data_IF_329135977835
#
_entry.id   IF_329135977835
#
_cell.length_a   1.000
_cell.length_b   1.000
_cell.length_c   1.000
_cell.angle_alpha   90.00
_cell.angle_beta   90.00
_cell.angle_gamma   90.00
#
_symmetry.space_group_name_H-M   'P 1'
#
loop_
_entity.id
_entity.type
_entity.pdbx_description
1 polymer ?
#
# COMPACT_ATOMS: atom_id res chain seq x y z
N UNK A 1 -15.41 12.40 20.02
CA UNK A 1 -16.06 12.07 20.75
C UNK A 1 -17.59 12.57 20.82
N UNK A 2 -18.60 11.71 20.40
CA UNK A 2 -19.98 12.12 20.77
C UNK A 2 -20.50 12.80 22.44
N UNK A 3 -21.96 13.02 22.71
CA UNK A 3 -22.17 13.36 23.89
C UNK A 3 -24.01 13.45 23.22
N UNK A 4 -24.42 12.66 24.13
CA UNK A 4 -26.20 12.85 23.98
C UNK A 4 -26.56 13.60 25.05
N UNK A 5 -28.16 14.69 24.36
CA UNK A 5 -28.02 15.58 25.28
C UNK A 5 -29.89 16.26 25.26
N UNK A 6 -30.31 16.11 26.18
CA UNK A 6 -31.69 16.56 26.48
C UNK A 6 -31.68 17.80 26.44
N UNK A 7 -33.38 18.56 26.65
CA UNK A 7 -33.93 19.55 26.65
C UNK A 7 -35.23 19.51 27.08
N UNK A 8 -35.52 19.89 28.77
CA UNK A 8 -37.12 19.96 29.17
C UNK A 8 -37.23 21.37 29.01
N UNK A 9 -38.81 21.51 28.43
CA UNK A 9 -39.00 22.95 29.06
C UNK A 9 -40.54 23.30 29.18
N UNK A 10 -40.30 24.20 30.20
CA UNK A 10 -42.06 24.57 31.19
C UNK A 10 -42.29 25.66 30.86
N UNK A 11 -43.33 26.18 30.20
CA UNK A 11 -43.17 28.02 29.66
C UNK A 11 -42.02 28.63 29.70
N UNK A 12 -41.68 29.57 29.93
CA UNK A 12 -40.00 29.94 29.51
C UNK A 12 -38.84 30.19 30.61
N UNK A 13 -39.32 28.77 31.09
CA UNK A 13 -38.25 27.67 31.71
C UNK A 13 -37.56 26.64 30.96
N UNK A 14 -36.10 26.49 31.00
CA UNK A 14 -35.71 25.33 30.37
C UNK A 14 -34.55 24.84 30.94
N UNK A 15 -34.16 23.19 30.90
CA UNK A 15 -32.96 23.14 31.25
C UNK A 15 -32.12 22.21 29.93
N UNK A 16 -31.50 22.16 30.27
CA UNK A 16 -30.37 21.44 29.00
C UNK A 16 -29.89 20.28 29.73
N UNK A 17 -29.50 19.29 29.95
CA UNK A 17 -29.34 17.73 30.05
C UNK A 17 -28.32 17.35 29.33
N UNK A 18 -27.34 17.18 30.02
CA UNK A 18 -25.67 16.53 29.27
C UNK A 18 -25.90 14.63 29.92
N UNK A 19 -25.47 14.19 28.82
CA UNK A 19 -25.32 12.69 28.88
C UNK A 19 -26.56 12.09 29.32
N UNK A 20 -27.10 12.44 28.48
CA UNK A 20 -29.16 11.93 29.34
C UNK A 20 -28.81 10.15 29.26
N UNK A 21 -29.79 9.70 30.01
CA UNK A 21 -30.42 8.25 30.40
C UNK A 21 -31.17 8.09 29.32
N UNK A 22 -31.97 6.86 29.14
CA UNK A 22 -32.75 6.59 28.33
C UNK A 22 -34.29 7.15 28.90
N UNK A 23 -34.58 7.44 30.31
CA UNK A 23 -35.89 8.01 30.99
C UNK A 23 -35.71 9.09 30.66
N UNK A 24 -34.69 9.97 30.65
CA UNK A 24 -34.82 11.31 30.04
C UNK A 24 -34.53 11.84 28.83
N UNK A 25 -34.53 10.92 27.94
CA UNK A 25 -34.53 10.87 26.94
C UNK A 25 -36.12 10.91 26.33
N UNK A 26 -36.60 9.50 26.86
CA UNK A 26 -38.10 9.29 26.66
C UNK A 26 -38.99 10.92 27.52
N UNK A 27 -38.61 11.32 28.53
CA UNK A 27 -39.43 12.66 28.97
C UNK A 27 -39.08 13.69 28.67
N UNK A 28 -38.09 13.95 27.91
CA UNK A 28 -37.70 15.22 27.05
C UNK A 28 -37.97 15.69 26.18
N UNK A 29 -38.39 16.91 26.05
CA UNK A 29 -38.64 17.79 24.81
C UNK A 29 -38.02 17.99 23.61
N UNK A 30 -36.60 17.25 23.55
CA UNK A 30 -35.83 17.24 22.13
C UNK A 30 -34.81 16.83 23.38
N UNK A 31 -34.32 15.51 22.25
CA UNK A 31 -33.26 14.93 22.36
C UNK A 31 -32.27 15.60 21.44
N UNK A 32 -30.72 15.07 21.40
CA UNK A 32 -29.92 16.00 20.19
C UNK A 32 -28.68 15.19 20.54
N UNK A 33 -28.01 14.72 19.46
CA UNK A 33 -26.72 13.83 19.63
C UNK A 33 -25.48 14.48 18.63
N UNK A 34 -24.60 14.58 19.39
CA UNK A 34 -23.31 15.93 18.80
C UNK A 34 -22.03 15.30 19.02
N UNK A 35 -21.55 14.87 17.57
CA UNK A 35 -20.62 14.15 17.77
C UNK A 35 -19.41 15.18 17.09
N UNK A 36 -18.23 15.25 17.41
CA UNK A 36 -17.02 15.40 16.80
C UNK A 36 -15.63 15.78 17.41
N UNK A 37 -14.87 16.52 17.15
CA UNK A 37 -13.38 17.00 17.39
C UNK A 37 -13.44 18.15 18.07
N UNK A 38 -12.12 18.69 18.86
CA UNK A 38 -11.85 19.48 19.41
C UNK A 38 -12.36 20.87 18.39
N UNK A 39 -11.57 20.58 17.05
CA UNK A 39 -11.44 21.92 16.12
C UNK A 39 -13.17 21.88 15.98
N UNK A 40 -14.16 21.19 15.70
CA UNK A 40 -15.45 21.22 15.18
C UNK A 40 -16.77 20.31 15.42
N UNK A 41 -18.02 20.28 14.79
CA UNK A 41 -18.88 19.12 14.94
C UNK A 41 -18.46 18.52 13.56
N UNK A 42 -18.79 17.27 13.56
CA UNK A 42 -18.43 16.38 12.60
C UNK A 42 -19.98 15.81 12.13
N UNK A 43 -20.74 15.37 13.47
CA UNK A 43 -21.77 14.87 13.44
C UNK A 43 -22.99 15.64 14.32
N UNK A 44 -24.47 15.66 13.86
CA UNK A 44 -25.42 16.57 14.16
C UNK A 44 -26.44 16.04 14.00
N UNK A 45 -27.50 15.44 15.18
CA UNK A 45 -28.84 14.72 15.15
C UNK A 45 -29.56 15.26 16.18
N UNK A 46 -30.84 15.71 15.84
CA UNK A 46 -31.61 16.27 16.91
C UNK A 46 -33.08 15.50 16.63
N UNK A 47 -33.89 15.26 17.62
CA UNK A 47 -35.17 15.11 17.20
C UNK A 47 -36.17 15.96 18.32
N UNK A 48 -37.00 16.78 18.02
CA UNK A 48 -37.37 17.87 18.38
C UNK A 48 -39.24 17.64 18.14
N UNK A 49 -39.42 17.58 19.64
CA UNK A 49 -40.76 17.03 20.27
C UNK A 49 -42.25 18.18 20.47
N UNK A 50 -41.24 19.00 20.54
CA UNK A 50 -42.42 20.62 20.96
C UNK A 50 -41.84 21.44 20.35
N UNK A 51 -42.46 22.32 20.22
CA UNK A 51 -42.60 23.57 19.39
C UNK A 51 -41.72 24.92 20.58
N UNK A 52 -41.20 26.04 20.08
CA UNK A 52 -40.67 27.10 20.78
C UNK A 52 -39.44 27.05 21.20
N UNK A 53 -38.47 26.27 20.55
CA UNK A 53 -37.28 26.31 20.66
C UNK A 53 -36.44 27.37 20.10
N UNK A 54 -35.90 28.21 20.59
CA UNK A 54 -34.94 29.50 20.19
C UNK A 54 -33.82 29.26 19.63
N UNK A 55 -33.22 29.64 19.34
CA UNK A 55 -31.69 30.04 18.17
C UNK A 55 -31.50 30.21 19.30
N UNK A 56 -31.47 31.19 20.83
CA UNK A 56 -30.75 31.04 21.87
C UNK A 56 -30.57 30.12 22.68
N UNK A 57 -32.04 29.04 22.92
CA UNK A 57 -31.48 27.64 23.65
C UNK A 57 -30.72 26.97 23.20
N UNK A 58 -30.98 26.74 21.85
CA UNK A 58 -30.21 25.97 20.52
C UNK A 58 -28.47 26.07 20.63
N UNK A 59 -28.49 27.50 20.89
CA UNK A 59 -26.89 27.94 20.76
C UNK A 59 -26.08 27.63 22.24
N UNK A 60 -27.05 28.14 23.74
CA UNK A 60 -26.86 27.41 24.56
C UNK A 60 -26.50 25.90 25.00
N UNK A 61 -27.61 25.36 24.19
CA UNK A 61 -27.25 23.78 24.41
C UNK A 61 -26.28 22.94 23.54
N UNK A 62 -25.93 23.87 22.58
CA UNK A 62 -24.56 23.33 21.61
C UNK A 62 -23.64 23.57 22.52
N UNK A 63 -23.32 24.91 23.26
CA UNK A 63 -22.24 24.86 24.08
C UNK A 63 -22.25 24.07 25.40
N UNK A 64 -22.66 23.88 26.02
CA UNK A 64 -23.06 22.92 26.62
C UNK A 64 -22.74 21.56 26.29
N UNK A 65 -23.05 21.04 25.50
CA UNK A 65 -22.73 19.77 24.46
C UNK A 65 -21.40 20.39 23.93
N UNK A 66 -20.60 21.21 23.49
CA UNK A 66 -19.12 21.11 23.27
C UNK A 66 -18.61 20.91 24.36
N UNK A 67 -18.45 21.48 25.41
CA UNK A 67 -17.86 21.26 27.02
C UNK A 67 -17.94 19.94 27.35
N UNK A 68 -18.95 19.23 27.05
CA UNK A 68 -19.32 17.69 27.57
C UNK A 68 -18.52 16.73 26.83
N UNK A 69 -18.69 17.27 25.25
CA UNK A 69 -17.74 16.51 24.26
C UNK A 69 -16.34 16.62 24.25
N UNK A 70 -15.77 17.71 25.07
CA UNK A 70 -14.68 17.87 25.00
C UNK A 70 -14.04 17.49 26.29
N UNK A 71 -14.94 17.48 27.47
CA UNK A 71 -14.41 17.06 28.65
C UNK A 71 -13.98 15.01 28.41
N UNK A 72 -15.31 14.14 27.50
CA UNK A 72 -15.42 13.08 27.15
C UNK A 72 -13.70 12.48 26.32
N UNK A 73 -13.62 13.90 25.13
CA UNK A 73 -12.28 13.51 24.28
C UNK A 73 -11.02 13.74 25.36
N UNK A 74 -11.34 14.47 26.51
CA UNK A 74 -10.04 14.52 27.39
C UNK A 74 -9.99 13.22 28.00
N UNK A 75 -11.06 12.88 28.61
CA UNK A 75 -10.74 11.01 29.15
C UNK A 75 -10.08 10.19 28.27
N UNK A 76 -11.12 10.00 27.06
CA UNK A 76 -10.79 9.51 26.04
C UNK A 76 -8.66 9.36 25.62
N UNK A 77 -8.21 10.63 25.85
CA UNK A 77 -7.15 11.42 25.66
C UNK A 77 -5.88 10.68 26.69
N UNK A 78 -6.55 10.19 27.57
CA UNK A 78 -5.58 9.61 29.00
C UNK A 78 -5.19 8.09 28.74
N UNK A 79 -5.80 7.90 27.68
CA UNK A 79 -5.65 6.04 27.21
C UNK A 79 -4.96 6.12 25.88
N UNK A 80 -5.47 7.49 25.36
CA UNK A 80 -5.06 7.03 23.46
C UNK A 80 -5.35 8.73 23.15
N UNK A 81 -4.10 9.35 23.28
CA UNK A 81 -4.30 10.42 22.38
C UNK A 81 -4.09 10.84 21.35
N UNK A 82 -3.30 9.33 20.09
CA UNK A 82 -2.66 9.70 19.10
C UNK A 82 -2.99 8.09 18.70
N UNK A 83 -3.29 7.92 17.09
CA UNK A 83 -2.93 6.37 16.52
C UNK A 83 -2.22 5.72 16.58
N UNK A 84 -1.47 4.46 16.86
CA UNK A 84 -0.59 3.54 16.90
C UNK A 84 0.74 3.90 15.98
N UNK A 85 1.59 3.86 16.20
CA UNK A 85 2.69 3.61 14.76
C UNK A 85 2.94 2.52 14.17
N UNK A 86 2.40 1.93 14.97
CA UNK A 86 2.26 0.08 14.48
C UNK A 86 0.94 -0.60 14.54
N UNK A 87 0.94 -0.75 13.69
CA UNK A 87 -0.69 -1.65 13.20
C UNK A 87 0.04 -2.97 14.51
N UNK A 88 -1.12 -3.53 14.73
CA UNK A 88 -1.21 -5.04 15.49
C UNK A 88 -0.26 -6.06 14.35
N UNK A 89 0.20 -7.44 14.96
CA UNK A 89 1.23 -8.37 14.47
C UNK A 89 0.07 -9.39 13.64
N UNK A 90 -1.51 -9.17 14.38
CA UNK A 90 -2.32 -10.00 13.93
C UNK A 90 -3.35 -9.35 12.71
N UNK A 91 -3.28 -8.08 12.55
CA UNK A 91 -4.39 -7.05 11.52
C UNK A 91 -3.40 -7.78 10.66
N UNK A 92 -4.80 -8.03 9.59
CA UNK A 92 -4.43 -8.15 8.25
C UNK A 92 -4.05 -6.64 7.86
N UNK A 93 -2.64 -6.46 7.13
CA UNK A 93 -1.88 -5.37 6.74
C UNK A 93 -2.27 -5.95 5.34
N UNK A 94 -2.46 -4.05 4.29
CA UNK A 94 -2.66 -4.22 3.48
C UNK A 94 -1.58 -2.75 3.10
N UNK A 95 -0.69 -3.32 2.71
CA UNK A 95 0.77 -3.41 1.57
C UNK A 95 0.20 -2.61 0.14
N UNK A 96 0.03 -1.09 0.03
CA UNK A 96 -0.03 -0.71 -1.17
C UNK A 96 1.17 -0.34 -2.16
N UNK A 97 1.00 -0.48 -2.99
CA UNK A 97 2.44 -0.37 -4.10
C UNK A 97 1.63 0.21 -5.35
N UNK A 98 2.52 0.86 -5.97
CA UNK A 98 2.59 1.20 -7.85
C UNK A 98 3.38 0.60 -8.46
N UNK A 99 2.51 0.21 -9.54
CA UNK A 99 3.34 -0.02 -10.29
C UNK A 99 3.10 0.46 -12.06
N UNK A 100 4.46 0.41 -13.28
CA UNK A 100 3.68 1.17 -14.46
C UNK A 100 2.98 0.43 -14.90
N UNK A 101 1.24 0.97 -15.40
CA UNK A 101 0.20 0.56 -16.15
C UNK A 101 0.47 -0.98 -17.18
N UNK A 102 1.64 -0.91 -17.93
CA UNK A 102 1.83 -1.07 -19.09
C UNK A 102 2.07 -2.69 -18.69
N UNK A 103 2.82 -2.64 -17.10
CA UNK A 103 3.21 -3.93 -16.99
C UNK A 103 2.39 -5.21 -15.87
N UNK A 104 1.10 -4.69 -15.83
CA UNK A 104 -0.02 -5.13 -14.95
C UNK A 104 -0.43 -6.41 -15.43
N UNK A 105 -0.26 -6.27 -17.03
CA UNK A 105 -0.36 -7.86 -17.73
C UNK A 105 0.90 -9.19 -17.39
N UNK A 106 2.11 -8.45 -16.89
CA UNK A 106 3.15 -9.01 -16.83
C UNK A 106 2.77 -10.14 -15.01
N UNK A 107 2.56 -8.85 -14.25
CA UNK A 107 1.89 -9.47 -13.06
C UNK A 107 1.01 -10.41 -13.05
N UNK A 108 0.12 -10.15 -13.95
CA UNK A 108 -1.49 -11.14 -14.13
C UNK A 108 -0.76 -12.50 -14.66
N UNK A 109 0.06 -12.65 -15.61
CA UNK A 109 0.40 -13.38 -16.18
C UNK A 109 -0.70 -14.36 -17.05
N UNK A 110 -0.27 -15.13 -17.96
CA UNK A 110 -1.60 -15.31 -19.10
C UNK A 110 -2.14 -16.29 -17.92
N UNK A 111 -3.27 -16.08 -18.69
CA UNK A 111 -4.87 -16.27 -17.32
C UNK A 111 -4.80 -16.23 -16.16
N UNK A 112 -4.05 -15.04 -15.53
CA UNK A 112 -3.88 -14.81 -14.14
C UNK A 112 -2.80 -16.20 -13.42
N UNK A 113 -2.16 -16.95 -13.88
CA UNK A 113 -1.31 -18.00 -13.23
C UNK A 113 -0.48 -17.69 -12.61
N UNK A 114 0.32 -15.94 -12.51
CA UNK A 114 1.15 -15.54 -11.96
C UNK A 114 0.91 -15.10 -10.80
N UNK A 115 -0.39 -14.14 -10.74
CA UNK A 115 -0.91 -13.65 -9.66
C UNK A 115 -1.00 -14.68 -8.90
N UNK A 116 -2.10 -15.68 -9.48
CA UNK A 116 -2.41 -16.73 -8.86
C UNK A 116 -1.40 -17.66 -7.49
N UNK A 117 -0.40 -18.13 -8.15
CA UNK A 117 0.96 -18.48 -7.88
C UNK A 117 1.35 -17.60 -6.45
N UNK A 118 1.37 -16.37 -6.70
CA UNK A 118 1.91 -15.30 -5.99
C UNK A 118 0.97 -15.64 -4.71
N UNK A 119 -0.30 -15.40 -5.02
CA UNK A 119 -1.24 -15.41 -3.72
C UNK A 119 -1.17 -16.58 -2.95
N UNK A 120 -1.14 -17.65 -3.32
CA UNK A 120 -1.30 -19.02 -2.92
C UNK A 120 0.32 -19.51 -2.04
N UNK A 121 1.18 -19.30 -2.76
CA UNK A 121 2.69 -19.40 -2.34
C UNK A 121 2.42 -18.09 -1.19
N UNK A 122 2.15 -17.09 -0.76
CA UNK A 122 2.63 -16.33 -0.02
C UNK A 122 1.24 -15.88 1.05
N UNK A 123 -0.32 -16.79 0.72
CA UNK A 123 -0.91 -16.79 1.59
C UNK A 123 -2.05 -15.33 1.76
N UNK A 124 -1.51 -14.64 0.61
CA UNK A 124 -1.53 -12.71 0.63
C UNK A 124 -2.89 -12.84 -0.35
N UNK A 125 -4.23 -11.74 -0.20
CA UNK A 125 -4.80 -11.35 -1.31
C UNK A 125 -4.57 -10.15 -2.28
N UNK A 126 -4.30 -10.16 -3.34
CA UNK A 126 -3.71 -9.42 -4.13
C UNK A 126 -4.78 -8.33 -5.36
N UNK A 127 -5.05 -7.43 -5.10
CA UNK A 127 -5.45 -6.76 -5.99
C UNK A 127 -5.14 -5.94 -6.62
N UNK A 128 -5.32 -5.77 -8.16
CA UNK A 128 -4.66 -4.63 -8.94
C UNK A 128 -5.66 -3.91 -9.54
N UNK A 129 -5.35 -2.63 -9.40
CA UNK A 129 -5.86 -1.61 -9.90
C UNK A 129 -5.71 -1.03 -11.83
N UNK A 130 -6.39 -0.72 -12.07
CA UNK A 130 -5.97 -0.26 -13.60
C UNK A 130 -4.77 0.86 -13.49
N UNK A 131 -4.81 1.59 -12.78
CA UNK A 131 -4.11 2.64 -12.71
C UNK A 131 -2.70 2.30 -12.23
N UNK A 132 -2.62 0.93 -11.80
CA UNK A 132 -1.08 0.61 -11.31
C UNK A 132 -1.17 0.22 -10.26
N UNK A 133 -1.89 0.81 -9.30
CA UNK A 133 -1.99 0.73 -8.16
C UNK A 133 -2.31 -0.45 -7.80
N UNK A 134 -1.47 -1.24 -6.72
CA UNK A 134 -1.54 -3.32 -5.78
C UNK A 134 -1.54 -3.06 -4.85
N UNK A 135 -2.73 -3.54 -4.40
CA UNK A 135 -3.37 -3.65 -3.07
C UNK A 135 -2.76 -5.11 -2.42
N UNK A 136 -1.85 -5.45 -1.90
CA UNK A 136 -1.51 -6.79 -0.86
C UNK A 136 -2.37 -6.88 0.83
N UNK A 137 -3.04 -7.59 0.58
CA UNK A 137 -3.92 -7.80 2.17
C UNK A 137 -3.11 -8.80 2.49
N UNK A 138 -2.37 -9.03 3.60
CA UNK A 138 -1.44 -10.56 4.60
C UNK A 138 -2.53 -10.49 5.77
N UNK A 139 -2.27 -11.38 6.43
CA UNK A 139 -2.22 -11.57 7.92
C UNK A 139 -1.04 -11.78 8.64
N UNK A 140 0.27 -12.31 7.77
CA UNK A 140 1.30 -12.19 7.83
C UNK A 140 2.33 -11.23 7.24
N UNK A 141 2.95 -10.43 8.27
CA UNK A 141 4.40 -9.44 7.47
C UNK A 141 4.93 -9.64 6.65
N UNK A 142 5.78 -11.05 6.78
CA UNK A 142 6.14 -12.03 6.45
C UNK A 142 6.15 -12.35 4.59
N UNK A 143 5.10 -13.09 4.66
CA UNK A 143 4.48 -13.06 3.65
C UNK A 143 3.60 -12.00 2.75
N UNK A 144 3.10 -11.07 3.50
CA UNK A 144 2.87 -9.09 2.68
C UNK A 144 3.99 -8.85 1.57
N UNK A 145 5.16 -8.78 2.41
CA UNK A 145 6.82 -8.37 2.19
C UNK A 145 7.30 -9.41 0.88
N UNK A 146 7.24 -10.55 0.90
CA UNK A 146 7.70 -11.89 0.08
C UNK A 146 6.65 -11.27 -1.42
N UNK A 147 5.30 -11.06 -1.01
CA UNK A 147 4.60 -10.76 -2.28
C UNK A 147 4.88 -9.92 -2.73
N UNK A 148 5.46 -8.65 -1.96
CA UNK A 148 6.03 -7.27 -2.65
C UNK A 148 6.52 -7.32 -3.06
N UNK A 149 7.70 -8.29 -2.92
CA UNK A 149 9.08 -8.25 -3.36
C UNK A 149 8.94 -8.51 -4.59
N UNK A 150 8.04 -10.13 -4.73
CA UNK A 150 8.21 -10.63 -6.11
C UNK A 150 7.36 -9.92 -7.27
N UNK A 151 6.71 -9.16 -7.01
CA UNK A 151 5.47 -8.12 -7.74
C UNK A 151 6.76 -7.25 -8.02
N UNK A 152 7.56 -6.63 -6.89
CA UNK A 152 8.64 -5.57 -7.70
C UNK A 152 9.79 -5.68 -8.61
N UNK A 153 10.02 -7.51 -8.40
CA UNK A 153 10.83 -7.94 -9.11
C UNK A 153 10.25 -8.29 -10.79
N UNK A 154 9.08 -8.99 -10.70
CA UNK A 154 8.42 -8.94 -11.82
C UNK A 154 8.32 -7.33 -12.58
N UNK A 155 7.73 -6.25 -12.00
CA UNK A 155 7.72 -5.00 -12.02
C UNK A 155 8.97 -4.02 -12.55
N UNK A 156 10.02 -4.62 -11.87
CA UNK A 156 11.30 -3.65 -12.05
C UNK A 156 12.10 -3.76 -13.73
N UNK A 157 12.16 -2.16 -13.93
CA UNK A 157 12.70 -2.15 -14.94
C UNK A 157 14.53 -2.68 -15.01
N UNK A 158 15.03 -2.86 -16.06
CA UNK A 158 16.41 -3.53 -16.32
C UNK A 158 16.48 -2.31 -17.08
N UNK A 159 17.38 -1.32 -16.30
CA UNK A 159 17.89 -0.47 -16.24
C UNK A 159 19.95 -0.42 -17.03
N UNK A 160 19.79 0.18 -18.51
CA UNK A 160 21.03 0.25 -18.95
C UNK A 160 22.29 0.40 -18.43
N UNK A 161 22.85 -0.43 -18.07
CA UNK A 161 24.50 0.13 -17.29
C UNK A 161 24.15 -0.55 -15.63
N UNK A 162 23.31 -0.86 -15.65
CA UNK A 162 23.02 -1.98 -14.08
C UNK A 162 23.53 -3.41 -14.09
N UNK A 163 24.32 -3.49 -13.33
CA UNK A 163 24.82 -4.96 -13.10
C UNK A 163 23.97 -5.51 -12.51
N UNK A 164 23.70 -7.47 -12.85
CA UNK A 164 22.42 -7.89 -12.43
C UNK A 164 23.37 -9.24 -12.08
N UNK A 165 22.95 -10.18 -11.25
CA UNK A 165 23.55 -11.29 -10.95
C UNK A 165 22.55 -12.47 -11.44
N UNK A 166 22.95 -12.81 -12.60
CA UNK A 166 22.01 -13.93 -13.51
C UNK A 166 22.18 -15.40 -13.86
N UNK A 167 21.21 -16.23 -13.68
CA UNK A 167 21.71 -17.34 -14.01
C UNK A 167 21.53 -17.73 -15.72
N UNK A 168 22.96 -18.48 -16.23
CA UNK A 168 22.53 -18.83 -17.47
C UNK A 168 21.79 -19.77 -17.66
N UNK A 169 20.74 -20.07 -18.60
CA UNK A 169 19.26 -20.35 -18.72
C UNK A 169 19.90 -21.45 -19.60
N UNK A 170 20.49 -20.92 -21.50
CA UNK A 170 20.51 -21.66 -22.19
C UNK A 170 22.44 -21.47 -22.67
N UNK A 171 22.69 -21.92 -23.26
CA UNK A 171 23.94 -21.96 -23.44
C UNK A 171 23.84 -22.07 -25.38
N UNK A 172 24.08 -21.43 -26.57
CA UNK A 172 23.69 -21.34 -27.77
C UNK A 172 25.53 -20.99 -28.45
N UNK A 173 26.18 -21.26 -29.81
CA UNK A 173 26.90 -21.32 -30.53
C UNK A 173 27.38 -19.60 -30.71
N UNK A 174 26.32 -18.78 -30.91
CA UNK A 174 27.05 -17.49 -30.67
C UNK A 174 26.51 -16.33 -29.03
N UNK A 175 26.54 -17.27 -28.37
CA UNK A 175 25.97 -16.45 -26.96
C UNK A 175 25.57 -17.12 -25.95
N UNK A 176 25.33 -16.87 -24.63
CA UNK A 176 24.83 -17.52 -23.36
C UNK A 176 22.97 -16.48 -23.75
N UNK A 177 22.08 -16.79 -23.17
CA UNK A 177 20.91 -16.78 -22.59
C UNK A 177 21.34 -16.87 -20.83
N UNK A 178 21.14 -15.50 -20.20
CA UNK A 178 21.03 -15.15 -18.58
C UNK A 178 19.91 -14.38 -18.07
N UNK A 179 19.03 -15.35 -17.59
CA UNK A 179 17.99 -14.78 -17.07
C UNK A 179 18.18 -13.80 -15.40
N UNK A 180 18.48 -12.17 -15.84
CA UNK A 180 18.21 -11.58 -14.66
C UNK A 180 17.56 -11.21 -13.68
N UNK A 181 15.95 -11.40 -14.27
CA UNK A 181 14.74 -11.42 -13.44
C UNK A 181 14.06 -12.30 -14.09
N UNK A 182 12.77 -12.30 -13.12
CA UNK A 182 11.50 -13.43 -13.33
C UNK A 182 10.93 -13.22 -14.51
N UNK A 183 11.21 -13.99 -15.34
CA UNK A 183 10.83 -13.99 -17.19
C UNK A 183 11.63 -13.10 -17.73
N UNK A 184 12.94 -12.26 -17.32
CA UNK A 184 13.87 -11.85 -18.25
C UNK A 184 14.85 -12.11 -18.32
N UNK A 185 15.16 -12.68 -19.58
CA UNK A 185 16.41 -13.03 -20.23
C UNK A 185 17.01 -12.01 -20.89
N UNK A 186 18.43 -11.97 -20.52
CA UNK A 186 19.53 -11.06 -21.73
C UNK A 186 20.17 -12.16 -22.36
N UNK A 187 20.95 -11.65 -23.61
CA UNK A 187 21.56 -12.52 -24.21
C UNK A 187 23.33 -11.55 -24.10
N UNK A 188 24.10 -12.44 -23.45
CA UNK A 188 25.83 -12.33 -23.59
C UNK A 188 25.53 -12.96 -24.86
N UNK A 189 26.55 -11.64 -26.16
CA UNK A 189 27.41 -12.27 -27.51
C UNK A 189 28.22 -12.94 -26.80
N UNK A 190 29.09 -14.01 -27.82
CA UNK A 190 30.27 -14.57 -27.80
C UNK A 190 31.63 -13.51 -27.63
N UNK A 191 31.04 -12.35 -28.32
CA UNK A 191 31.91 -11.62 -28.23
C UNK A 191 32.64 -10.39 -27.05
N UNK A 192 31.17 -10.50 -25.98
CA UNK A 192 30.93 -9.84 -24.96
C UNK A 192 30.93 -11.10 -23.29
N UNK A 193 31.84 -12.14 -23.74
CA UNK A 193 31.97 -13.24 -22.06
C UNK A 193 33.34 -13.06 -21.98
N UNK A 194 34.26 -12.49 -22.37
CA UNK A 194 35.99 -12.08 -21.97
C UNK A 194 36.46 -11.35 -23.27
N UNK A 195 37.10 -11.19 -22.26
CA UNK A 195 38.60 -9.85 -23.25
C UNK A 195 39.31 -10.56 -24.26
N UNK A 196 39.59 -12.03 -23.93
CA UNK A 196 40.15 -13.09 -24.78
C UNK A 196 39.40 -13.60 -25.67
N UNK A 197 40.11 -13.96 -26.99
CA UNK A 197 38.96 -14.72 -27.93
C UNK A 197 38.65 -16.01 -27.64
N UNK A 198 37.26 -15.81 -27.23
CA UNK A 198 36.51 -17.23 -27.23
C UNK A 198 35.91 -17.86 -28.23
N UNK A 199 36.41 -19.03 -28.76
CA UNK A 199 36.29 -20.04 -29.83
C UNK A 199 34.53 -20.57 -29.83
N UNK A 200 34.17 -21.14 -28.00
CA UNK A 200 33.32 -21.61 -28.29
C UNK A 200 32.82 -21.24 -26.62
N UNK A 201 31.46 -21.16 -26.14
CA UNK A 201 31.02 -20.23 -24.95
C UNK A 201 30.72 -21.33 -23.91
N UNK A 202 31.09 -22.68 -24.47
CA UNK A 202 30.94 -23.84 -23.59
C UNK A 202 32.58 -23.72 -22.64
N UNK A 203 33.49 -23.58 -23.04
CA UNK A 203 34.73 -22.78 -22.40
C UNK A 203 34.65 -21.79 -21.75
N UNK A 204 34.20 -21.38 -21.41
CA UNK A 204 34.25 -20.05 -20.19
C UNK A 204 32.55 -20.46 -19.62
N UNK A 205 31.19 -20.38 -19.80
CA UNK A 205 30.17 -20.75 -19.06
C UNK A 205 29.70 -22.30 -19.46
N UNK A 206 29.15 -22.74 -18.41
CA UNK A 206 28.03 -23.68 -18.17
C UNK A 206 26.67 -23.36 -18.18
N UNK A 207 25.53 -23.98 -18.64
CA UNK A 207 24.39 -23.97 -18.01
C UNK A 207 23.98 -24.02 -16.30
N UNK A 208 23.17 -23.40 -16.04
CA UNK A 208 23.31 -23.19 -14.37
C UNK A 208 24.13 -22.54 -13.70
N UNK A 209 25.13 -21.56 -14.58
CA UNK A 209 25.86 -20.47 -13.53
C UNK A 209 25.33 -19.56 -13.13
N UNK A 210 25.77 -18.96 -12.29
CA UNK A 210 25.39 -17.59 -11.82
C UNK A 210 26.65 -16.87 -11.96
N UNK A 211 25.72 -15.64 -13.02
CA UNK A 211 27.46 -14.83 -13.37
C UNK A 211 26.72 -13.34 -13.52
N UNK A 212 27.78 -12.20 -13.16
CA UNK A 212 27.47 -11.09 -12.98
C UNK A 212 27.21 -10.50 -14.83
N UNK A 213 26.48 -9.16 -14.73
CA UNK A 213 25.95 -9.19 -16.65
C UNK A 213 25.95 -7.78 -16.45
N UNK A 214 26.29 -6.77 -17.34
CA UNK A 214 25.90 -5.92 -17.10
C UNK A 214 25.02 -5.02 -18.41
N UNK A 215 24.03 -4.60 -18.52
CA UNK A 215 23.13 -4.43 -19.15
C UNK A 215 23.89 -3.12 -20.27
N UNK A 216 23.90 -3.31 -21.57
CA UNK A 216 24.31 -3.00 -22.51
C UNK A 216 23.35 -1.61 -23.35
N UNK A 217 22.50 -2.65 -23.83
CA UNK A 217 20.86 -1.87 -24.55
C UNK A 217 20.14 -2.93 -24.14
N UNK A 218 18.42 -1.83 -24.39
CA UNK A 218 17.64 -2.58 -24.35
C UNK A 218 16.70 -2.41 -25.35
N UNK A 219 16.35 -3.35 -26.69
CA UNK A 219 16.09 -3.40 -27.48
C UNK A 219 14.34 -2.71 -27.79
N UNK A 220 13.64 -2.26 -28.80
CA UNK A 220 12.36 -1.92 -28.72
C UNK A 220 11.47 -2.68 -28.73
N UNK A 221 12.02 -4.03 -28.72
CA UNK A 221 11.31 -5.69 -28.73
C UNK A 221 11.48 -6.30 -27.25
N UNK A 222 12.05 -5.41 -26.22
CA UNK A 222 12.38 -5.51 -25.07
C UNK A 222 13.85 -6.75 -24.50
N UNK A 223 14.04 -7.18 -25.80
CA UNK A 223 15.07 -8.12 -25.67
C UNK A 223 16.49 -6.93 -25.42
N UNK A 224 17.35 -7.81 -24.41
CA UNK A 224 18.11 -7.21 -23.45
C UNK A 224 19.39 -7.87 -24.06
N UNK A 225 20.70 -7.03 -24.50
CA UNK A 225 21.73 -7.14 -24.60
C UNK A 225 22.84 -7.59 -23.52
N UNK A 226 23.70 -8.04 -22.67
CA UNK A 226 24.43 -8.41 -21.64
C UNK A 226 25.72 -8.23 -21.94
N UNK A 227 26.56 -7.80 -21.24
CA UNK A 227 28.09 -8.14 -21.35
C UNK A 227 28.73 -8.13 -20.13
N UNK A 228 29.30 -9.37 -19.98
CA UNK A 228 30.37 -9.58 -18.96
C UNK A 228 32.03 -9.13 -18.71
N UNK A 229 32.39 -8.69 -20.29
CA UNK A 229 33.56 -7.22 -20.05
C UNK A 229 33.18 -6.22 -19.63
N UNK A 230 31.75 -5.04 -19.74
CA UNK A 230 31.43 -4.18 -19.51
C UNK A 230 31.61 -4.09 -17.75
N UNK A 231 31.93 -5.02 -17.24
CA UNK A 231 32.20 -4.82 -15.99
C UNK A 231 33.39 -4.30 -15.14
N UNK A 232 34.03 -4.63 -16.09
CA UNK A 232 35.83 -4.12 -15.81
C UNK A 232 36.05 -2.96 -16.35
N UNK A 233 34.80 -2.14 -17.22
CA UNK A 233 35.15 -0.90 -18.05
C UNK A 233 35.34 -0.15 -16.81
N UNK A 234 35.84 0.95 -16.62
CA UNK A 234 36.19 1.85 -15.82
C UNK A 234 35.02 2.99 -16.68
N UNK A 235 34.12 4.17 -15.64
CA UNK A 235 32.81 4.60 -16.13
C UNK A 235 33.49 5.72 -17.27
N UNK A 236 33.19 5.63 -18.11
CA UNK A 236 34.01 6.28 -19.67
C UNK A 236 33.09 7.72 -19.55
N UNK A 237 33.22 8.54 -18.65
CA UNK A 237 32.49 9.71 -18.82
C UNK A 237 32.71 10.75 -20.08
N UNK A 238 32.21 10.58 -21.01
CA UNK A 238 31.92 11.43 -22.21
C UNK A 238 30.62 12.19 -22.81
#
# INVERSE_FOLDING_TARGET
AGIAMGLIKEGDRYAVISDILGDEDHLGDMDFKVAGSERGVTALQMDIKINGITREIMAAALEQARAGRLHILGEMAKVIDRPREEMSEWAPRILTIHINPEKIRDVIGKGGATIRQITEETRTTIDISDDGTVKIASVDRADGEEARRRIELITADVEVGAVYQGRVSKLMDFGAFVTILPGRDGLVHISQISDERVERVSDKLKEGDVVDVKVLEVDRQGRIRLSMKALNAAPTDG
#
